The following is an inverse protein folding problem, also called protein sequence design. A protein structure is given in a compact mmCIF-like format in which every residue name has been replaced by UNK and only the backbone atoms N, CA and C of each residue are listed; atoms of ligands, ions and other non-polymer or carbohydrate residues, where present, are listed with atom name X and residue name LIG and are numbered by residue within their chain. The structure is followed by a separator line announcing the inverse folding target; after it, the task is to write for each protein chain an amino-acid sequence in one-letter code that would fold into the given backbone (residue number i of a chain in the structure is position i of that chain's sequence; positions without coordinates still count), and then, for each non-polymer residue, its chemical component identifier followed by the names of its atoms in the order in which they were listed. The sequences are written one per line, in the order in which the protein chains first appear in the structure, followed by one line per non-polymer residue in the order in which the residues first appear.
data_IF_586042442562
#
_entry.id   IF_586042442562
#
_cell.length_a   1.000
_cell.length_b   1.000
_cell.length_c   1.000
_cell.angle_alpha   90.00
_cell.angle_beta   90.00
_cell.angle_gamma   90.00
#
_symmetry.space_group_name_H-M   'P 1'
#
loop_
_entity.id
_entity.type
_entity.pdbx_description
1 polymer ?
#
# COMPACT_ATOMS: atom_id res chain seq x y z
N UNK A 1 5.44 5.54 -14.40
CA UNK A 1 6.60 7.08 -14.72
C UNK A 1 5.99 8.36 -15.24
N UNK A 2 5.01 7.94 -16.87
CA UNK A 2 4.29 9.11 -17.36
C UNK A 2 3.47 9.72 -16.74
N UNK A 3 3.40 9.33 -15.25
CA UNK A 3 1.98 9.92 -14.17
C UNK A 3 3.00 10.82 -13.36
N UNK A 4 4.11 10.24 -12.96
CA UNK A 4 4.50 11.34 -12.04
C UNK A 4 5.38 12.44 -13.26
N UNK A 5 5.36 12.42 -14.44
CA UNK A 5 6.10 13.68 -15.13
C UNK A 5 5.17 13.93 -15.62
N UNK A 6 3.73 13.97 -15.89
CA UNK A 6 2.64 14.72 -15.89
C UNK A 6 2.23 15.38 -14.80
N UNK A 7 2.47 14.85 -13.64
CA UNK A 7 2.04 15.89 -12.12
C UNK A 7 3.11 16.58 -12.11
N UNK A 8 4.40 16.28 -12.24
CA UNK A 8 5.66 17.70 -12.37
C UNK A 8 4.80 18.51 -13.40
N UNK A 9 4.43 18.27 -14.67
CA UNK A 9 4.51 19.44 -15.48
C UNK A 9 3.07 20.15 -14.87
N UNK A 10 2.42 19.78 -14.43
CA UNK A 10 1.32 20.28 -13.57
C UNK A 10 1.35 21.20 -12.29
N UNK A 11 2.57 20.63 -11.50
CA UNK A 11 3.38 21.58 -10.28
C UNK A 11 3.72 22.55 -10.59
N UNK A 12 4.77 22.24 -11.89
CA UNK A 12 5.64 23.44 -12.37
C UNK A 12 4.54 25.00 -12.87
N UNK A 13 3.16 24.37 -13.40
CA UNK A 13 2.33 25.41 -13.95
C UNK A 13 1.93 26.21 -12.55
N UNK A 14 1.78 25.41 -11.11
CA UNK A 14 0.85 26.28 -9.85
C UNK A 14 2.38 26.98 -9.52
N UNK A 15 3.57 26.19 -10.04
CA UNK A 15 4.53 27.32 -9.30
C UNK A 15 4.94 28.58 -9.99
N UNK A 16 4.87 28.34 -11.74
CA UNK A 16 5.03 29.76 -12.40
C UNK A 16 3.81 30.80 -11.73
N UNK A 17 2.65 30.15 -11.56
CA UNK A 17 1.70 31.12 -11.24
C UNK A 17 1.39 31.52 -10.08
N UNK A 18 2.15 31.07 -9.09
CA UNK A 18 2.37 31.62 -7.50
C UNK A 18 3.99 31.96 -7.12
N UNK A 19 5.15 32.22 -8.47
CA UNK A 19 6.17 32.53 -7.94
C UNK A 19 6.67 33.45 -6.79
N UNK A 20 5.77 34.36 -6.82
CA UNK A 20 6.17 35.09 -5.85
C UNK A 20 5.89 34.98 -4.15
N UNK A 21 5.33 33.53 -4.27
CA UNK A 21 4.85 33.17 -2.74
C UNK A 21 5.14 31.77 -2.54
N UNK A 22 5.58 31.28 -3.31
CA UNK A 22 5.83 29.65 -3.74
C UNK A 22 7.16 29.30 -2.75
N UNK A 23 7.45 28.97 -1.91
CA UNK A 23 8.22 28.21 -0.91
C UNK A 23 8.75 27.50 -1.58
N UNK A 24 9.88 26.94 -2.41
CA UNK A 24 10.94 25.64 -3.10
C UNK A 24 11.63 25.07 -2.17
N UNK A 25 10.54 24.04 -1.42
CA UNK A 25 11.77 22.96 -0.41
C UNK A 25 11.98 21.78 -1.01
N UNK A 26 11.81 21.52 -2.37
CA UNK A 26 11.80 20.43 -3.00
C UNK A 26 11.07 19.12 -2.98
N UNK A 27 9.86 19.79 -2.28
CA UNK A 27 9.08 18.53 -1.94
C UNK A 27 7.99 18.30 -3.16
N UNK A 28 8.25 17.02 -3.20
CA UNK A 28 7.41 16.03 -4.37
C UNK A 28 5.92 16.28 -4.64
N UNK A 29 5.21 16.27 -3.34
CA UNK A 29 3.66 16.58 -3.13
C UNK A 29 3.63 17.78 -2.00
N UNK A 30 3.17 19.05 -2.70
CA UNK A 30 3.67 20.50 -2.10
C UNK A 30 1.41 21.32 -2.25
N UNK A 31 1.58 22.61 -1.06
CA UNK A 31 0.27 22.47 -1.37
C UNK A 31 1.24 23.76 -2.34
N UNK A 32 -0.09 24.74 -2.59
CA UNK A 32 -0.05 26.09 -4.00
C UNK A 32 0.82 26.73 -3.89
N UNK A 33 1.55 27.29 -2.30
CA UNK A 33 2.27 27.91 -1.73
C UNK A 33 3.83 27.08 -1.84
N UNK A 34 3.91 25.81 -1.66
CA UNK A 34 4.90 24.95 -2.16
C UNK A 34 5.36 24.59 0.05
N UNK A 35 4.66 24.73 0.52
CA UNK A 35 4.30 24.40 1.83
C UNK A 35 3.94 23.13 2.10
N UNK A 36 4.16 22.53 2.88
CA UNK A 36 3.58 20.80 3.58
C UNK A 36 2.42 20.48 3.35
N UNK A 37 1.91 19.51 2.88
CA UNK A 37 0.47 19.22 3.29
C UNK A 37 0.16 18.75 4.75
N UNK A 38 -0.51 19.36 5.64
CA UNK A 38 -1.06 19.18 6.72
C UNK A 38 -1.45 17.83 6.71
N UNK A 39 -1.28 16.65 7.76
CA UNK A 39 -2.30 15.53 7.42
C UNK A 39 -3.63 16.12 7.42
N UNK A 40 -4.12 16.99 8.79
CA UNK A 40 -5.75 17.09 8.47
C UNK A 40 -6.24 17.28 7.14
N UNK A 41 -5.16 18.40 6.49
CA UNK A 41 -5.87 18.37 5.51
C UNK A 41 -6.11 16.91 4.15
N UNK A 42 -5.03 16.36 4.07
CA UNK A 42 -4.94 15.06 3.86
C UNK A 42 -5.92 14.25 4.08
N UNK A 43 -6.47 14.10 5.37
CA UNK A 43 -7.88 13.52 5.84
C UNK A 43 -8.80 13.77 5.09
N UNK A 44 -9.30 14.95 5.31
CA UNK A 44 -10.34 15.82 4.73
C UNK A 44 -10.39 15.34 3.45
N UNK A 45 -9.11 15.46 2.40
CA UNK A 45 -9.95 15.44 1.10
C UNK A 45 -9.89 14.19 0.52
N UNK A 46 -9.35 13.22 1.17
CA UNK A 46 -9.67 11.90 0.91
C UNK A 46 -10.80 11.62 1.19
N UNK A 47 -11.52 12.18 2.65
CA UNK A 47 -13.22 11.82 2.79
C UNK A 47 -13.71 12.48 2.05
N UNK A 48 -13.58 13.57 1.35
CA UNK A 48 -14.12 14.11 0.15
C UNK A 48 -14.33 13.43 -1.36
N UNK A 49 -13.13 12.81 -1.50
CA UNK A 49 -12.71 11.67 -2.66
C UNK A 49 -14.04 10.13 -2.08
N UNK A 50 -13.62 9.90 -0.79
CA UNK A 50 -15.00 8.99 -0.50
C UNK A 50 -16.17 9.16 -1.66
N UNK A 51 -16.83 9.95 -0.65
CA UNK A 51 -17.93 10.53 -0.77
C UNK A 51 -18.44 10.37 -2.30
N UNK A 52 -17.60 11.28 -3.47
CA UNK A 52 -17.85 11.40 -4.47
C UNK A 52 -17.59 10.04 -5.55
N UNK A 53 -16.65 9.18 -4.98
CA UNK A 53 -16.53 7.58 -5.27
C UNK A 53 -17.73 6.85 -5.27
N UNK A 54 -18.87 6.85 -4.19
CA UNK A 54 -19.99 6.35 -3.15
C UNK A 54 -19.02 5.20 -2.52
N UNK A 55 -17.89 4.77 -2.38
CA UNK A 55 -17.42 4.03 -1.32
C UNK A 55 -17.85 4.21 -0.18
N UNK A 56 -17.24 3.12 0.63
CA UNK A 56 -17.55 3.14 2.19
C UNK A 56 -16.62 4.13 3.04
N UNK A 57 -16.81 4.72 3.78
CA UNK A 57 -16.00 5.60 4.51
C UNK A 57 -14.68 4.84 5.17
N UNK A 58 -13.62 4.87 4.87
CA UNK A 58 -12.20 4.27 5.39
C UNK A 58 -11.50 5.09 5.85
N UNK A 59 -10.31 5.11 6.49
CA UNK A 59 -9.65 5.77 6.83
C UNK A 59 -8.29 6.10 5.97
N UNK A 60 -7.28 6.80 5.50
CA UNK A 60 -6.33 7.07 4.72
C UNK A 60 -5.41 6.13 4.81
N UNK A 61 -5.38 5.76 6.28
CA UNK A 61 -3.97 4.38 6.56
C UNK A 61 -4.62 3.15 6.24
N UNK A 62 -6.33 2.81 6.34
CA UNK A 62 -6.17 1.43 5.40
C UNK A 62 -5.84 1.26 4.19
N UNK A 63 -5.33 1.87 3.27
CA UNK A 63 -4.60 1.84 2.25
C UNK A 63 -3.58 1.12 2.52
N UNK A 64 -2.69 1.81 3.69
CA UNK A 64 -1.59 1.04 4.10
C UNK A 64 -1.45 -0.36 4.57
N UNK A 65 -3.34 -0.93 5.05
CA UNK A 65 -3.12 -1.99 5.47
C UNK A 65 -3.75 -3.03 4.42
N UNK A 66 -4.30 -2.49 3.09
CA UNK A 66 -4.99 -3.32 1.65
C UNK A 66 -3.42 -3.48 1.16
N UNK A 67 -2.72 -2.41 0.98
CA UNK A 67 -1.28 -2.82 0.16
C UNK A 67 -0.75 -4.12 0.99
N UNK A 68 -0.45 -4.19 2.24
CA UNK A 68 -0.02 -5.06 2.79
C UNK A 68 -0.67 -6.51 2.79
N UNK A 69 -2.17 -6.78 2.84
CA UNK A 69 -2.37 -7.82 2.83
C UNK A 69 -2.48 -8.00 1.25
N UNK A 70 -2.69 -7.23 0.64
CA UNK A 70 -2.68 -7.77 -1.27
C UNK A 70 -1.07 -8.66 -0.99
N UNK A 71 -0.32 -7.79 -0.66
CA UNK A 71 1.03 -8.18 -0.76
C UNK A 71 1.15 -9.75 0.03
N UNK A 72 0.89 -9.81 0.50
CA UNK A 72 0.86 -11.26 1.98
C UNK A 72 -0.09 -12.22 0.74
N UNK A 73 -1.29 -11.91 0.44
CA UNK A 73 -2.13 -12.41 -0.30
C UNK A 73 -1.73 -13.14 -1.71
N UNK A 74 -0.45 -12.53 -1.96
CA UNK A 74 -0.03 -13.06 -2.99
C UNK A 74 1.65 -13.65 -3.16
N UNK A 75 1.62 -14.14 -1.91
CA UNK A 75 2.65 -14.84 -1.43
C UNK A 75 4.14 -14.52 -0.83
N UNK A 76 3.72 -12.70 -0.95
CA UNK A 76 4.94 -12.44 -0.23
C UNK A 76 5.72 -12.33 1.11
N UNK A 77 6.59 -13.13 1.52
CA UNK A 77 7.19 -13.23 2.91
C UNK A 77 6.77 -12.03 3.67
N UNK A 78 6.13 -12.13 4.72
CA UNK A 78 5.84 -11.43 5.82
C UNK A 78 7.05 -10.21 6.38
N UNK A 79 8.24 -10.73 6.39
CA UNK A 79 9.36 -9.69 6.60
C UNK A 79 9.80 -8.68 5.34
N UNK A 80 9.38 -9.10 3.89
CA UNK A 80 9.85 -8.33 3.29
C UNK A 80 8.15 -7.25 3.56
N UNK A 81 7.23 -7.56 3.55
CA UNK A 81 6.10 -7.06 3.83
C UNK A 81 6.18 -5.83 4.91
N UNK A 82 6.98 -6.47 6.07
CA UNK A 82 7.33 -5.40 7.11
C UNK A 82 8.42 -4.53 6.85
N UNK A 83 9.39 -4.77 6.17
CA UNK A 83 10.67 -4.15 5.53
C UNK A 83 10.12 -2.68 4.38
N UNK A 84 9.01 -3.01 4.00
CA UNK A 84 8.87 -2.02 2.76
C UNK A 84 7.62 -2.05 3.53
N UNK A 85 6.70 -1.86 4.72
CA UNK A 85 5.94 -0.84 5.09
C UNK A 85 7.58 -0.13 6.57
N UNK A 86 7.92 -0.35 6.48
CA UNK A 86 9.03 0.25 8.03
C UNK A 86 8.47 0.12 8.86
N UNK A 87 8.07 -1.29 9.08
CA UNK A 87 7.18 -1.77 10.83
C UNK A 87 8.60 -2.13 11.38
N UNK A 88 8.61 -1.31 12.31
CA UNK A 88 9.65 -1.31 13.73
C UNK A 88 9.85 -2.46 14.13
N UNK A 89 8.38 -3.71 14.29
CA UNK A 89 8.22 -5.18 14.81
C UNK A 89 7.15 -5.86 13.66
N UNK A 90 7.66 -6.74 13.10
CA UNK A 90 7.61 -8.12 12.64
C UNK A 90 6.19 -8.64 13.26
N UNK A 91 5.78 -8.58 14.21
CA UNK A 91 4.15 -9.28 15.43
C UNK A 91 3.58 -8.02 15.02
N UNK A 92 3.34 -6.45 15.00
CA UNK A 92 2.32 -5.84 14.02
C UNK A 92 1.92 -7.11 12.56
N UNK A 93 3.00 -6.87 11.93
CA UNK A 93 2.53 -7.33 10.41
C UNK A 93 1.72 -9.03 10.78
N UNK A 94 2.21 -9.57 11.70
CA UNK A 94 1.82 -11.04 11.34
C UNK A 94 1.00 -11.07 12.50
N UNK A 95 0.60 -10.87 13.76
CA UNK A 95 -0.47 -10.26 14.25
C UNK A 95 -1.90 -9.92 13.97
N UNK A 96 -1.63 -8.82 12.65
CA UNK A 96 -2.70 -7.71 11.96
C UNK A 96 -3.28 -8.79 11.19
N UNK A 97 -1.97 -9.66 10.03
CA UNK A 97 -2.54 -9.80 9.06
C UNK A 97 -2.26 -11.50 9.27
N UNK A 98 -2.46 -12.47 10.30
CA UNK A 98 -2.13 -13.92 10.17
C UNK A 98 -3.37 -14.41 9.68
N UNK A 99 -5.11 -13.66 10.29
CA UNK A 99 -6.28 -13.84 9.44
C UNK A 99 -6.42 -14.11 7.78
N UNK A 100 -4.96 -13.32 7.34
CA UNK A 100 -5.35 -13.73 5.61
C UNK A 100 -4.21 -14.60 5.05
N UNK A 101 -3.62 -15.63 6.20
CA UNK A 101 -2.70 -16.28 5.91
C UNK A 101 -2.97 -17.53 6.09
N UNK A 102 -4.52 -18.04 5.91
CA UNK A 102 -4.91 -19.27 6.65
C UNK A 102 -4.85 -20.44 5.34
N UNK A 103 -4.28 -20.26 4.41
CA UNK A 103 -3.25 -21.03 3.32
C UNK A 103 -2.04 -21.33 3.53
N UNK A 104 -1.44 -20.38 4.27
CA UNK A 104 0.10 -20.21 4.03
C UNK A 104 0.83 -21.49 4.72
N UNK A 105 0.35 -21.87 6.22
CA UNK A 105 0.53 -23.29 6.58
C UNK A 105 0.53 -24.43 5.72
N UNK A 106 -0.35 -24.68 4.90
CA UNK A 106 -0.93 -25.67 4.36
C UNK A 106 -0.70 -25.57 3.16
N UNK A 107 0.11 -24.61 2.49
CA UNK A 107 0.93 -24.51 0.69
C UNK A 107 2.39 -24.98 1.71
N UNK A 108 2.34 -24.16 2.83
CA UNK A 108 4.34 -24.22 3.50
C UNK A 108 4.24 -25.98 3.60
N UNK A 109 3.42 -26.74 4.36
CA UNK A 109 3.10 -28.30 4.68
C UNK A 109 3.31 -28.99 3.45
N UNK A 110 2.44 -28.69 2.19
CA UNK A 110 2.37 -29.47 1.10
C UNK A 110 4.22 -29.26 0.33
N UNK A 111 4.41 -28.37 -0.03
CA UNK A 111 5.95 -27.57 -0.83
C UNK A 111 6.94 -28.83 0.42
N UNK A 112 7.02 -28.75 1.81
CA UNK A 112 7.77 -29.45 2.65
C UNK A 112 7.85 -30.69 1.83
N UNK A 113 6.35 -31.66 1.86
CA UNK A 113 6.50 -32.46 1.82
C UNK A 113 6.41 -33.15 0.11
N UNK A 114 6.44 -32.60 -0.54
CA UNK A 114 7.10 -32.30 -2.41
C UNK A 114 8.47 -32.45 -2.16
N UNK A 115 8.95 -31.75 -1.19
CA UNK A 115 10.62 -31.56 -1.64
C UNK A 115 11.54 -32.64 -0.86
N UNK A 116 10.55 -32.94 0.05
CA UNK A 116 10.93 -34.24 1.34
C UNK A 116 10.61 -36.13 0.51
N UNK A 117 9.40 -35.64 -0.12
CA UNK A 117 8.71 -37.22 0.22
C UNK A 117 9.01 -37.15 -1.81
N UNK A 118 8.93 -35.98 -3.00
CA UNK A 118 8.85 -36.46 -4.36
C UNK A 118 7.43 -37.06 -4.34
N UNK A 119 6.65 -36.83 -3.49
CA UNK A 119 4.54 -37.25 -3.53
C UNK A 119 4.37 -35.75 -4.35
N UNK A 120 3.90 -35.48 -5.61
CA UNK A 120 2.94 -34.19 -6.35
C UNK A 120 1.27 -34.74 -5.59
N UNK A 121 1.26 -33.90 -4.80
CA UNK A 121 -0.57 -34.03 -4.74
C UNK A 121 -1.18 -33.96 -5.37
N UNK A 122 -1.77 -34.84 -6.08
CA UNK A 122 -3.13 -35.15 -6.92
C UNK A 122 -4.07 -34.44 -6.03
N UNK A 123 -4.50 -33.43 -6.56
CA UNK A 123 -5.65 -32.66 -6.37
C UNK A 123 -6.72 -33.61 -7.09
N UNK A 124 -7.76 -34.13 -6.41
CA UNK A 124 -9.00 -34.52 -7.36
C UNK A 124 -9.84 -33.16 -7.12
N UNK A 125 -9.88 -32.71 -8.19
CA UNK A 125 -11.96 -31.83 -8.54
C UNK A 125 -12.03 -32.64 -9.59
N UNK A 126 -13.07 -33.53 -9.31
CA UNK A 126 -14.13 -33.83 -10.39
C UNK A 126 -15.31 -34.36 -9.37
N UNK A 127 -16.04 -33.04 -9.51
CA UNK A 127 -17.54 -33.09 -9.61
C UNK A 127 -18.10 -32.07 -10.11
#
# INVERSE_FOLDING_TARGET
MEELEEYKQEQRKYIMKNRKTYKDQDLVMANSNGSFILPRNLDRNWLSTLEESMLRKIRFHDMRHTHATLMLKQGTHPKVVQERLGHYSISVTLDLYSHVLPNIQKAAAEQFGEQIFGIKSKNKHSI
#
